data_IF_303227199674
#
_entry.id   IF_303227199674
#
_cell.length_a   1.000
_cell.length_b   1.000
_cell.length_c   1.000
_cell.angle_alpha   90.00
_cell.angle_beta   90.00
_cell.angle_gamma   90.00
#
_symmetry.space_group_name_H-M   'P 1'
#
loop_
_entity.id
_entity.type
_entity.pdbx_description
1 polymer ?
#
# COMPACT_ATOMS: atom_id res chain seq x y z
N UNK A 1 32.68 -38.15 26.63
CA UNK A 1 32.47 -36.48 25.85
C UNK A 1 31.16 -36.94 24.94
N UNK A 2 29.97 -36.51 25.92
CA UNK A 2 28.47 -36.17 24.87
C UNK A 2 28.21 -34.88 24.18
N UNK A 3 28.32 -35.34 22.90
CA UNK A 3 27.79 -34.14 22.15
C UNK A 3 26.36 -33.96 22.53
N UNK A 4 26.21 -32.26 22.34
CA UNK A 4 24.67 -32.16 22.77
C UNK A 4 23.66 -32.14 20.93
N UNK A 5 23.46 -32.88 21.05
CA UNK A 5 22.92 -32.76 19.57
C UNK A 5 21.32 -31.42 19.68
N UNK A 6 21.88 -30.32 19.48
CA UNK A 6 20.82 -29.45 19.10
C UNK A 6 19.85 -29.93 18.24
N UNK A 7 18.18 -30.39 18.62
CA UNK A 7 17.34 -30.40 17.87
C UNK A 7 17.11 -29.28 17.58
N UNK A 8 16.39 -28.70 16.54
CA UNK A 8 16.15 -27.67 15.66
C UNK A 8 14.76 -28.18 16.26
N UNK A 9 13.87 -27.27 17.46
CA UNK A 9 12.29 -27.48 17.69
C UNK A 9 11.35 -27.22 16.29
N UNK A 10 11.12 -28.07 15.37
CA UNK A 10 10.23 -27.95 14.57
C UNK A 10 8.67 -26.71 14.57
N UNK A 11 8.62 -26.69 15.75
CA UNK A 11 7.17 -25.96 16.51
C UNK A 11 7.78 -24.40 16.46
N UNK A 12 9.18 -23.67 16.84
CA UNK A 12 9.87 -22.77 16.56
C UNK A 12 10.31 -22.46 15.33
N UNK A 13 10.33 -23.07 14.32
CA UNK A 13 10.74 -22.77 12.81
C UNK A 13 9.27 -22.19 12.36
N UNK A 14 8.19 -23.31 12.73
CA UNK A 14 7.15 -22.97 12.00
C UNK A 14 6.51 -21.27 12.51
N UNK A 15 6.63 -21.27 13.94
CA UNK A 15 6.17 -20.03 14.14
C UNK A 15 6.58 -18.61 13.96
N UNK A 16 8.05 -18.81 13.27
CA UNK A 16 8.78 -17.48 12.64
C UNK A 16 8.45 -17.40 11.37
N UNK A 17 7.92 -18.44 10.63
CA UNK A 17 7.64 -18.66 9.07
C UNK A 17 6.26 -17.84 9.10
N UNK A 18 4.88 -18.09 9.91
CA UNK A 18 3.74 -17.68 10.23
C UNK A 18 4.24 -16.26 10.88
N UNK A 19 4.94 -15.77 11.88
CA UNK A 19 5.28 -14.06 12.03
C UNK A 19 5.82 -13.91 10.78
N UNK A 20 6.79 -14.14 10.09
CA UNK A 20 7.04 -13.53 8.83
C UNK A 20 6.13 -13.48 7.97
N UNK A 21 5.46 -14.33 7.16
CA UNK A 21 3.94 -14.54 6.78
C UNK A 21 3.17 -13.00 7.07
N UNK A 22 2.68 -12.71 7.78
CA UNK A 22 1.97 -11.98 8.50
C UNK A 22 2.46 -10.95 8.43
N UNK A 23 3.64 -10.78 8.39
CA UNK A 23 4.19 -9.12 8.89
C UNK A 23 4.82 -8.81 7.08
N UNK A 24 4.89 -9.79 6.53
CA UNK A 24 4.93 -9.76 4.89
C UNK A 24 3.61 -8.90 4.19
N UNK A 25 2.54 -10.67 4.49
CA UNK A 25 1.23 -9.67 4.53
C UNK A 25 0.33 -8.65 4.16
N UNK A 26 0.82 -7.89 6.06
CA UNK A 26 0.37 -6.59 6.16
C UNK A 26 1.12 -5.38 5.56
N UNK A 27 2.47 -5.73 5.34
CA UNK A 27 3.11 -4.40 4.12
C UNK A 27 2.59 -4.41 2.96
N UNK A 28 1.90 -5.39 1.87
CA UNK A 28 1.45 -5.02 1.06
C UNK A 28 -0.04 -4.58 1.05
N UNK A 29 -0.72 -4.22 2.38
CA UNK A 29 -1.77 -3.21 2.01
C UNK A 29 -1.44 -1.76 2.40
N UNK A 30 -0.77 -1.37 2.12
CA UNK A 30 -0.09 -0.09 2.31
C UNK A 30 -1.00 0.62 1.16
N UNK A 31 -1.83 1.67 1.48
CA UNK A 31 -2.63 2.44 0.68
C UNK A 31 -1.45 3.51 -0.54
N UNK A 32 -1.47 3.44 -1.84
CA UNK A 32 -0.59 4.00 -3.11
C UNK A 32 -0.77 5.76 -2.71
N UNK A 33 -0.80 6.07 -1.74
CA UNK A 33 -0.61 7.21 -1.14
C UNK A 33 0.67 7.62 -0.99
N UNK A 34 1.80 6.52 -0.82
CA UNK A 34 2.98 6.46 0.06
C UNK A 34 4.29 7.25 -1.12
N UNK A 35 3.13 7.48 -2.82
CA UNK A 35 4.26 8.15 -4.05
C UNK A 35 3.95 9.54 -3.99
N UNK A 36 2.72 10.08 -3.53
CA UNK A 36 2.55 11.59 -4.20
C UNK A 36 3.39 12.90 -3.56
N UNK A 37 4.21 12.99 -4.56
CA UNK A 37 5.09 14.74 -4.22
C UNK A 37 4.07 15.58 -3.43
N UNK A 38 4.87 16.47 -2.79
CA UNK A 38 4.86 17.50 -2.18
C UNK A 38 3.41 18.21 -3.02
N UNK A 39 2.73 18.83 -2.65
CA UNK A 39 1.36 19.76 -3.41
C UNK A 39 0.61 20.06 -2.81
N UNK A 40 -0.35 21.16 -3.81
CA UNK A 40 -1.19 21.95 -2.55
C UNK A 40 -2.57 21.48 -2.67
N UNK A 41 -3.37 21.19 -1.08
CA UNK A 41 -5.36 20.39 -1.19
C UNK A 41 -5.22 20.89 -2.42
N UNK A 42 -6.30 20.04 -3.13
CA UNK A 42 -6.99 20.19 -4.04
C UNK A 42 -6.01 19.80 -5.32
N UNK A 43 -4.87 19.31 -5.68
CA UNK A 43 -4.51 19.53 -6.59
C UNK A 43 -4.31 17.77 -7.46
N UNK A 44 -4.36 16.99 -6.44
CA UNK A 44 -4.27 15.63 -6.92
C UNK A 44 -5.43 14.75 -6.53
N UNK A 45 -5.72 14.07 -7.68
CA UNK A 45 -7.47 13.34 -7.52
C UNK A 45 -6.45 11.80 -7.15
N UNK A 46 -6.93 11.23 -5.96
CA UNK A 46 -6.82 10.03 -4.98
C UNK A 46 -7.87 9.17 -6.22
N UNK A 47 -7.48 7.90 -6.98
CA UNK A 47 -8.27 6.64 -6.77
C UNK A 47 -8.03 5.76 -5.60
N UNK A 48 -8.97 4.49 -6.17
CA UNK A 48 -8.61 3.55 -5.18
C UNK A 48 -7.26 2.79 -5.53
N UNK A 49 -6.11 2.88 -6.44
CA UNK A 49 -5.39 2.25 -6.92
C UNK A 49 -3.88 3.28 -7.12
N UNK A 50 -3.91 4.23 -7.77
CA UNK A 50 -3.51 4.98 -7.96
C UNK A 50 -4.02 7.05 -7.81
N UNK A 51 -2.96 7.93 -8.54
CA UNK A 51 -3.41 9.40 -8.13
C UNK A 51 -3.12 9.56 -9.64
N UNK A 52 -3.30 10.56 -9.87
CA UNK A 52 -2.96 11.73 -10.86
C UNK A 52 -3.18 12.94 -10.61
N UNK A 53 -2.74 14.14 -11.45
CA UNK A 53 -2.82 15.69 -12.09
C UNK A 53 -4.22 15.76 -11.93
N UNK A 54 -5.09 16.46 -10.59
CA UNK A 54 -6.32 16.81 -10.97
C UNK A 54 -6.12 18.14 -11.90
N UNK A 55 -7.10 18.01 -13.36
CA UNK A 55 -7.46 18.80 -14.68
C UNK A 55 -8.67 19.09 -14.50
N UNK A 56 -8.74 20.64 -14.11
CA UNK A 56 -8.81 21.41 -13.41
C UNK A 56 -8.77 21.30 -11.68
N UNK A 57 -7.88 21.69 -11.11
CA UNK A 57 -7.66 21.29 -9.41
C UNK A 57 -8.80 22.26 -9.03
N UNK A 58 -9.42 21.65 -7.38
CA UNK A 58 -10.67 22.13 -7.05
C UNK A 58 -10.48 22.05 -5.49
N UNK A 59 -11.78 22.26 -5.17
CA UNK A 59 -11.63 21.92 -3.65
C UNK A 59 -11.56 20.74 -2.94
N UNK A 60 -10.54 20.63 -2.17
CA UNK A 60 -10.32 19.17 -1.19
C UNK A 60 -11.76 18.41 -1.26
N UNK A 61 -11.87 16.84 -1.50
CA UNK A 61 -12.95 15.85 -1.72
C UNK A 61 -13.88 16.06 -2.31
N UNK A 62 -13.73 17.06 -3.49
CA UNK A 62 -14.44 17.01 -4.43
C UNK A 62 -14.52 15.98 -5.24
N UNK A 63 -15.42 15.35 -6.07
CA UNK A 63 -15.13 14.36 -7.29
C UNK A 63 -14.31 15.24 -8.78
N UNK A 64 -13.74 13.73 -9.04
CA UNK A 64 -12.66 13.95 -9.83
C UNK A 64 -12.09 12.47 -10.75
N UNK A 65 -11.74 12.36 -12.10
CA UNK A 65 -11.41 11.61 -12.79
C UNK A 65 -9.85 11.44 -13.11
N UNK A 66 -9.57 10.30 -13.15
CA UNK A 66 -8.43 10.11 -13.94
C UNK A 66 -8.27 9.51 -15.28
N UNK A 67 -7.74 9.63 -16.23
CA UNK A 67 -7.44 8.68 -17.25
C UNK A 67 -6.58 7.99 -17.28
N UNK A 68 -6.40 6.67 -17.88
CA UNK A 68 -5.77 5.15 -17.38
C UNK A 68 -6.13 4.06 -18.65
N UNK A 69 -5.27 3.30 -18.53
CA UNK A 69 -5.48 2.51 -19.94
C UNK A 69 -6.90 1.46 -19.81
N UNK A 70 -7.17 1.67 -18.44
CA UNK A 70 -8.41 0.41 -18.08
C UNK A 70 -9.98 1.58 -18.33
N UNK A 71 -9.44 3.00 -18.57
CA UNK A 71 -10.81 3.85 -18.99
C UNK A 71 -11.00 4.86 -17.52
N UNK A 72 -11.43 5.50 -17.58
CA UNK A 72 -11.65 6.17 -16.26
C UNK A 72 -11.57 6.23 -15.50
N UNK A 73 -11.32 6.38 -14.15
CA UNK A 73 -11.10 6.05 -13.27
C UNK A 73 -11.63 7.20 -12.08
N UNK A 74 -12.55 6.84 -10.99
CA UNK A 74 -13.34 8.10 -10.44
C UNK A 74 -12.52 8.05 -9.12
N UNK A 75 -12.20 9.45 -8.56
CA UNK A 75 -10.99 9.35 -7.27
C UNK A 75 -11.83 10.52 -6.64
N UNK A 76 -11.11 11.03 -5.76
CA UNK A 76 -11.67 12.25 -4.84
C UNK A 76 -10.17 13.23 -5.16
N UNK A 77 -10.64 14.42 -4.76
CA UNK A 77 -9.48 15.53 -4.42
C UNK A 77 -8.96 15.40 -3.25
N UNK A 78 -7.69 15.56 -2.74
CA UNK A 78 -6.51 15.26 -1.67
C UNK A 78 -6.30 16.64 -1.80
#
# INVERSE_FOLDING_TARGET
MASASCRADPRGRLVRVLIAGLALASALAAPAVAQVPDHVPGTICFTERFWCWALPPGTPGADCVCQSVAGPQKGKLG
#
